data_IF_850467084977
#
_entry.id   IF_850467084977
#
_cell.length_a   1.000
_cell.length_b   1.000
_cell.length_c   1.000
_cell.angle_alpha   90.00
_cell.angle_beta   90.00
_cell.angle_gamma   90.00
#
_symmetry.space_group_name_H-M   'P 1'
#
loop_
_entity.id
_entity.type
_entity.pdbx_description
1 polymer ?
#
# COMPACT_ATOMS: atom_id res chain seq x y z
N UNK A 1 -9.87 -3.87 -33.01
CA UNK A 1 -11.05 -3.74 -33.27
C UNK A 1 -11.42 -2.25 -33.33
N UNK A 2 -12.15 -1.85 -34.59
CA UNK A 2 -12.86 -0.51 -34.73
C UNK A 2 -14.26 -0.40 -34.09
N UNK A 3 -14.34 1.22 -33.80
CA UNK A 3 -15.76 1.73 -34.32
C UNK A 3 -15.73 2.53 -32.43
N UNK A 4 -15.89 3.62 -32.82
CA UNK A 4 -16.72 4.44 -33.92
C UNK A 4 -16.63 6.13 -33.53
N UNK A 5 -16.84 7.00 -34.03
CA UNK A 5 -16.85 8.63 -33.86
C UNK A 5 -18.00 9.21 -33.46
N UNK A 6 -17.93 9.47 -32.51
CA UNK A 6 -19.22 10.40 -31.57
C UNK A 6 -18.78 12.15 -31.57
N UNK A 7 -19.05 12.28 -32.69
CA UNK A 7 -18.73 13.84 -32.85
C UNK A 7 -20.20 14.63 -32.54
N UNK A 8 -20.96 15.24 -31.60
CA UNK A 8 -21.95 16.00 -31.27
C UNK A 8 -21.12 17.43 -30.01
N UNK A 9 -21.58 18.17 -30.78
CA UNK A 9 -21.81 19.44 -30.11
C UNK A 9 -20.62 20.22 -28.71
N UNK A 10 -19.87 20.82 -29.16
CA UNK A 10 -19.61 22.34 -28.80
C UNK A 10 -19.19 21.98 -27.59
N UNK A 11 -19.12 20.97 -26.87
CA UNK A 11 -17.72 20.93 -25.46
C UNK A 11 -16.54 20.37 -25.57
N UNK A 12 -15.49 20.43 -25.25
CA UNK A 12 -14.09 20.19 -25.08
C UNK A 12 -14.32 18.72 -24.78
N UNK A 13 -13.92 17.90 -25.39
CA UNK A 13 -13.69 16.10 -25.58
C UNK A 13 -12.86 16.23 -25.09
N UNK A 14 -12.74 16.00 -23.66
CA UNK A 14 -12.10 15.42 -22.73
C UNK A 14 -11.96 13.91 -22.93
N UNK A 15 -10.80 13.39 -23.84
CA UNK A 15 -11.03 11.86 -23.71
C UNK A 15 -10.54 11.21 -22.70
N UNK A 16 -11.35 10.93 -21.39
CA UNK A 16 -10.97 10.28 -20.68
C UNK A 16 -10.20 8.66 -20.36
N UNK A 17 -10.86 8.52 -21.70
CA UNK A 17 -9.75 6.80 -21.84
C UNK A 17 -8.89 6.74 -22.80
N UNK A 18 -8.18 7.75 -23.43
CA UNK A 18 -7.27 7.91 -24.43
C UNK A 18 -5.77 8.47 -23.81
N UNK A 19 -5.67 9.16 -23.17
CA UNK A 19 -4.64 9.47 -22.26
C UNK A 19 -4.07 8.98 -20.85
N UNK A 20 -2.87 8.23 -20.94
CA UNK A 20 -2.56 8.03 -19.50
C UNK A 20 -2.47 9.81 -19.01
N UNK A 21 -2.46 9.14 -17.78
CA UNK A 21 -2.26 10.82 -16.68
C UNK A 21 -0.67 10.83 -16.49
N UNK A 22 0.26 11.70 -16.50
CA UNK A 22 1.63 11.81 -16.05
C UNK A 22 1.71 10.53 -14.86
N UNK A 23 3.12 10.03 -15.75
CA UNK A 23 3.78 9.02 -14.55
C UNK A 23 2.95 7.52 -14.52
N UNK A 24 1.88 7.62 -15.34
CA UNK A 24 1.27 6.17 -15.70
C UNK A 24 1.40 5.44 -16.51
N UNK A 25 2.88 4.56 -16.98
CA UNK A 25 4.10 3.90 -17.88
C UNK A 25 2.09 3.29 -18.33
N UNK A 26 2.60 2.71 -19.45
CA UNK A 26 1.83 1.51 -20.49
C UNK A 26 2.22 0.25 -20.05
N UNK A 27 3.15 -0.01 -19.56
CA UNK A 27 3.92 -1.15 -18.95
C UNK A 27 3.71 -1.78 -17.91
N UNK A 28 2.81 -1.08 -17.43
CA UNK A 28 2.93 -1.09 -15.65
C UNK A 28 4.07 -1.60 -14.97
N UNK A 29 5.26 -0.35 -15.29
CA UNK A 29 6.48 -0.36 -14.32
C UNK A 29 6.31 0.32 -13.29
N UNK A 30 6.76 0.40 -12.17
CA UNK A 30 7.14 1.71 -11.47
C UNK A 30 7.11 3.09 -12.07
N UNK A 31 6.58 3.81 -11.64
CA UNK A 31 7.22 5.52 -11.47
C UNK A 31 7.69 6.06 -10.41
N UNK A 32 9.21 6.13 -9.68
CA UNK A 32 9.30 6.56 -8.80
C UNK A 32 8.57 8.24 -8.98
N UNK A 33 8.64 9.00 -9.47
CA UNK A 33 7.63 9.87 -9.62
C UNK A 33 6.59 10.26 -9.01
N UNK A 34 5.46 8.91 -8.98
CA UNK A 34 4.59 8.90 -7.73
C UNK A 34 4.84 8.73 -6.73
N UNK A 35 5.87 8.20 -5.64
CA UNK A 35 6.34 8.43 -4.15
C UNK A 35 6.91 9.31 -3.46
N UNK A 36 6.54 9.99 -2.46
CA UNK A 36 6.98 10.92 -1.78
C UNK A 36 8.71 10.82 -1.31
N UNK A 37 9.65 11.91 -1.80
CA UNK A 37 10.96 11.60 -1.79
C UNK A 37 11.62 11.19 -0.88
N UNK A 38 11.17 11.78 0.40
CA UNK A 38 11.51 11.62 1.83
C UNK A 38 10.31 10.83 2.50
N UNK A 39 10.94 9.94 3.04
CA UNK A 39 10.12 9.07 3.72
C UNK A 39 9.44 9.75 5.13
N UNK A 40 10.91 10.28 5.67
CA UNK A 40 10.79 11.10 7.17
C UNK A 40 9.22 12.39 7.00
N UNK A 41 8.70 12.53 5.86
CA UNK A 41 7.65 13.58 5.82
C UNK A 41 6.39 13.09 6.22
N UNK A 42 6.33 11.44 6.02
CA UNK A 42 5.19 10.54 5.98
C UNK A 42 4.45 10.64 7.67
N UNK A 43 2.93 11.15 7.99
CA UNK A 43 2.37 11.01 8.43
C UNK A 43 2.14 10.14 9.29
N UNK A 44 1.74 9.51 8.79
CA UNK A 44 1.42 7.94 9.11
C UNK A 44 2.56 6.68 8.27
N UNK A 45 2.27 6.12 9.32
CA UNK A 45 3.37 4.60 8.59
C UNK A 45 2.72 3.63 8.83
N UNK A 46 2.40 2.71 7.66
CA UNK A 46 1.88 1.53 7.70
C UNK A 46 3.05 0.30 7.91
N UNK A 47 2.98 -0.92 8.25
CA UNK A 47 4.13 -1.81 8.33
C UNK A 47 3.24 -3.19 8.99
N UNK A 48 4.10 -4.60 8.52
CA UNK A 48 3.41 -5.61 8.99
C UNK A 48 4.61 -5.93 10.01
N UNK A 49 3.98 -6.05 11.32
CA UNK A 49 4.65 -6.24 12.70
C UNK A 49 4.60 -7.67 12.94
N UNK A 50 5.77 -8.39 12.59
CA UNK A 50 5.77 -9.87 13.20
C UNK A 50 6.47 -9.78 14.90
N UNK A 51 5.34 -10.74 15.61
CA UNK A 51 5.91 -11.08 16.75
C UNK A 51 7.18 -11.96 17.32
N UNK A 52 7.70 -12.81 15.93
CA UNK A 52 8.31 -13.47 16.33
C UNK A 52 9.92 -12.70 16.09
N UNK A 53 10.77 -13.20 17.06
CA UNK A 53 12.03 -12.10 16.71
C UNK A 53 13.25 -12.54 15.78
N UNK A 54 12.76 -13.28 14.74
CA UNK A 54 13.17 -12.89 13.33
C UNK A 54 13.71 -11.21 12.93
N UNK A 55 14.64 -11.08 13.07
CA UNK A 55 15.14 -9.40 12.75
C UNK A 55 14.38 -8.56 11.85
N UNK A 56 13.21 -8.57 12.14
CA UNK A 56 12.45 -7.22 11.32
C UNK A 56 13.28 -6.34 10.92
N UNK A 57 13.90 -6.01 10.11
CA UNK A 57 14.40 -4.70 9.68
C UNK A 57 13.44 -3.47 10.08
N UNK A 58 13.66 -3.01 10.75
CA UNK A 58 12.74 -1.62 11.07
C UNK A 58 13.14 -0.48 10.01
N UNK A 59 12.69 -0.48 8.96
CA UNK A 59 12.47 0.09 8.08
C UNK A 59 11.21 1.20 7.81
N UNK A 60 10.83 1.52 9.20
CA UNK A 60 9.90 2.33 9.76
C UNK A 60 10.71 3.91 9.76
N UNK A 61 10.33 5.01 8.94
CA UNK A 61 10.86 6.29 8.67
C UNK A 61 10.92 7.07 10.24
N UNK A 62 9.78 6.59 10.42
CA UNK A 62 9.02 7.51 11.91
C UNK A 62 10.13 7.37 13.06
N UNK A 63 10.84 7.93 13.95
CA UNK A 63 11.67 8.13 14.80
C UNK A 63 10.81 7.48 15.72
N UNK A 64 11.19 6.17 17.03
CA UNK A 64 10.28 4.95 18.37
C UNK A 64 9.45 5.99 18.81
N UNK A 65 9.99 7.20 19.37
CA UNK A 65 9.82 8.23 20.06
C UNK A 65 8.48 9.03 19.63
N UNK A 66 8.73 9.25 18.42
CA UNK A 66 7.20 9.81 17.63
C UNK A 66 6.00 9.01 17.18
N UNK A 67 6.41 7.53 17.57
CA UNK A 67 4.91 6.47 16.85
C UNK A 67 4.63 6.63 17.74
N UNK A 68 2.77 6.55 16.92
CA UNK A 68 1.94 5.83 17.62
C UNK A 68 1.09 4.93 17.16
N UNK A 69 0.65 4.39 17.88
CA UNK A 69 -0.08 3.27 16.81
C UNK A 69 -1.46 3.30 17.05
N UNK A 70 -1.98 3.78 15.89
CA UNK A 70 -3.43 3.82 15.69
C UNK A 70 -4.61 3.14 15.42
N UNK A 71 -4.08 1.55 14.59
CA UNK A 71 -4.81 0.67 14.34
C UNK A 71 -3.84 -0.22 13.53
N UNK A 72 -4.43 -1.50 14.27
CA UNK A 72 -3.74 -2.58 13.91
C UNK A 72 -4.87 -3.94 13.44
N UNK A 73 -4.50 -4.54 12.69
CA UNK A 73 -5.29 -5.91 11.90
C UNK A 73 -4.85 -7.09 11.81
N UNK A 74 -4.90 -8.00 11.72
CA UNK A 74 -4.28 -9.15 11.51
C UNK A 74 -4.60 -9.46 10.00
N UNK A 75 -3.81 -10.15 8.67
CA UNK A 75 -2.89 -9.84 8.05
C UNK A 75 -2.24 -10.70 7.62
N UNK A 76 -2.37 -11.84 6.60
CA UNK A 76 -1.74 -12.63 6.02
C UNK A 76 -0.39 -12.65 5.80
N UNK A 77 0.55 -13.06 6.63
CA UNK A 77 2.03 -12.96 6.19
C UNK A 77 2.61 -14.07 4.93
N UNK A 78 2.75 -13.05 3.76
CA UNK A 78 3.36 -14.10 2.70
C UNK A 78 4.09 -14.92 2.84
N UNK A 79 5.62 -14.40 3.54
CA UNK A 79 6.41 -15.31 3.28
C UNK A 79 6.91 -16.02 4.38
N UNK A 80 6.12 -16.42 5.50
CA UNK A 80 5.67 -17.08 6.47
C UNK A 80 4.36 -18.20 6.39
N UNK A 81 3.93 -18.35 4.93
CA UNK A 81 2.75 -19.06 4.60
C UNK A 81 2.94 -19.84 3.51
N UNK A 82 2.23 -20.82 3.06
CA UNK A 82 2.23 -21.44 2.20
C UNK A 82 2.18 -20.78 0.72
N UNK A 83 2.88 -20.84 -0.34
CA UNK A 83 2.33 -19.76 -1.73
C UNK A 83 0.82 -20.39 -2.31
N UNK A 84 0.76 -21.87 -2.42
CA UNK A 84 -0.32 -22.29 -3.10
C UNK A 84 -1.89 -22.23 -2.11
N UNK A 85 -1.78 -21.94 -0.42
CA UNK A 85 -2.63 -22.13 0.45
C UNK A 85 -3.25 -19.80 0.75
N UNK A 86 -2.29 -19.40 -0.14
CA UNK A 86 -2.21 -18.17 -0.24
C UNK A 86 -3.06 -17.45 -1.64
N UNK A 87 -2.74 -18.84 -2.48
CA UNK A 87 -3.51 -18.01 -4.29
C UNK A 87 -4.79 -18.82 -4.06
N UNK A 88 -5.20 -19.85 -3.40
CA UNK A 88 -6.17 -20.58 -2.98
C UNK A 88 -6.97 -20.79 -1.65
N UNK A 89 -7.72 -20.08 -1.21
CA UNK A 89 -8.37 -20.29 -0.06
C UNK A 89 -8.95 -21.82 0.01
N UNK A 90 -8.87 -22.14 1.33
CA UNK A 90 -9.49 -24.26 1.94
C UNK A 90 -9.53 -23.81 3.37
N UNK A 91 -11.03 -23.53 3.07
CA UNK A 91 -11.53 -23.19 4.98
C UNK A 91 -10.86 -23.53 6.12
N UNK A 92 -10.71 -25.13 6.18
CA UNK A 92 -10.23 -26.00 7.15
C UNK A 92 -8.81 -25.88 7.08
N UNK A 93 -8.11 -25.67 6.23
CA UNK A 93 -6.39 -25.72 5.80
C UNK A 93 -6.11 -24.40 5.87
N UNK A 94 -6.26 -23.11 5.32
CA UNK A 94 -5.34 -21.83 5.11
C UNK A 94 -5.68 -21.15 6.42
N UNK A 95 -6.57 -21.25 7.18
CA UNK A 95 -6.32 -20.38 8.74
C UNK A 95 -5.58 -21.23 10.02
N UNK A 96 -4.96 -22.30 10.07
CA UNK A 96 -4.41 -23.51 10.14
C UNK A 96 -2.89 -23.32 9.93
N UNK A 97 -2.78 -23.57 8.29
CA UNK A 97 -1.26 -23.55 8.10
C UNK A 97 -0.78 -22.05 7.53
N UNK A 98 -1.39 -21.58 7.65
CA UNK A 98 -0.92 -19.86 7.08
C UNK A 98 -0.64 -18.74 8.41
N UNK A 99 0.26 -18.51 8.00
CA UNK A 99 0.73 -17.50 9.29
C UNK A 99 -0.04 -15.97 9.67
N UNK A 100 -0.28 -15.56 10.27
CA UNK A 100 -0.39 -14.21 10.25
C UNK A 100 0.04 -13.14 11.00
N UNK A 101 0.31 -12.08 10.65
CA UNK A 101 1.01 -10.69 11.39
C UNK A 101 0.01 -9.60 11.23
N UNK A 102 0.19 -8.60 12.30
CA UNK A 102 -0.44 -7.51 12.59
C UNK A 102 0.23 -6.57 11.44
N UNK A 103 -0.51 -5.79 10.46
CA UNK A 103 -0.74 -4.38 9.69
C UNK A 103 -1.10 -3.25 11.30
N UNK A 104 -0.37 -2.95 11.43
CA UNK A 104 0.49 -1.56 12.30
C UNK A 104 0.22 -0.48 11.60
N UNK A 105 -0.51 0.29 11.88
CA UNK A 105 -0.73 2.05 11.59
C UNK A 105 -0.08 2.68 12.47
N UNK A 106 0.99 3.51 12.36
CA UNK A 106 2.06 4.33 13.30
C UNK A 106 1.60 6.03 12.73
N UNK A 107 1.11 6.56 13.82
CA UNK A 107 1.03 7.99 13.45
C UNK A 107 2.01 8.63 13.87
N UNK A 108 3.19 9.64 13.33
CA UNK A 108 4.13 10.36 13.56
C UNK A 108 3.58 11.70 14.78
N UNK A 109 3.58 11.86 15.96
CA UNK A 109 3.43 12.54 16.71
C UNK A 109 3.99 14.10 15.95
N UNK A 110 5.16 14.13 15.78
CA UNK A 110 6.17 15.17 15.42
C UNK A 110 5.37 15.82 14.58
N UNK A 111 4.84 15.09 13.35
CA UNK A 111 4.49 16.30 12.68
C UNK A 111 2.28 16.59 12.39
N UNK A 112 2.00 15.62 13.03
CA UNK A 112 0.52 15.35 13.51
C UNK A 112 0.11 16.70 14.70
N UNK A 113 1.18 17.04 15.66
CA UNK A 113 0.97 17.98 16.75
C UNK A 113 0.90 19.15 16.69
N UNK A 114 1.77 19.25 14.97
CA UNK A 114 2.45 20.79 15.23
C UNK A 114 1.03 21.41 14.52
N UNK A 115 -0.18 21.34 14.19
CA UNK A 115 -1.33 22.17 13.71
C UNK A 115 -1.80 22.69 14.97
N UNK A 116 -0.87 23.81 15.44
CA UNK A 116 -1.60 24.51 16.61
C UNK A 116 -1.17 26.20 16.56
#
# INVERSE_FOLDING_TARGET
FARDRVSKTGGKVVRGSTRSPPNMNQLNKEDPAQYLKDPSECHYFVQLVRTSQQQQVDNNPIPREHREVVFEEDFLDAEYSPQLLRAFYVPTRTPRECSYAKYTVFRNRALVSNKL
#
